data_IF_388923011953
#
_entry.id   IF_388923011953
#
_cell.length_a   1.000
_cell.length_b   1.000
_cell.length_c   1.000
_cell.angle_alpha   90.00
_cell.angle_beta   90.00
_cell.angle_gamma   90.00
#
_symmetry.space_group_name_H-M   'P 1'
#
loop_
_entity.id
_entity.type
_entity.pdbx_description
1 polymer ?
#
# COMPACT_ATOMS: atom_id res chain seq x y z
N UNK A 1 15.10 0.77 -35.14
CA UNK A 1 14.02 0.31 -35.94
C UNK A 1 13.12 0.47 -34.68
N UNK A 2 12.15 1.88 -35.37
CA UNK A 2 10.94 2.68 -34.67
C UNK A 2 9.61 1.40 -34.94
N UNK A 3 9.54 0.68 -33.32
CA UNK A 3 8.34 -0.52 -34.12
C UNK A 3 6.90 0.57 -34.11
N UNK A 4 5.88 0.66 -35.27
CA UNK A 4 4.79 0.62 -35.10
C UNK A 4 4.03 0.54 -34.10
N UNK A 5 3.21 1.34 -33.92
CA UNK A 5 2.06 0.73 -32.72
C UNK A 5 1.32 -0.32 -33.29
N UNK A 6 1.25 -1.28 -32.78
CA UNK A 6 -0.10 -2.54 -32.90
C UNK A 6 -0.98 -1.54 -33.25
N UNK A 7 -2.27 -1.67 -34.43
CA UNK A 7 -3.50 -1.47 -34.51
C UNK A 7 -4.12 -2.22 -33.54
N UNK A 8 -4.65 -1.91 -32.61
CA UNK A 8 -6.02 -2.67 -31.47
C UNK A 8 -5.47 -2.24 -30.42
N UNK A 9 -4.29 -2.14 -29.63
CA UNK A 9 -3.83 -1.70 -28.22
C UNK A 9 -4.69 -0.68 -27.53
N UNK A 10 -5.68 -1.39 -26.72
CA UNK A 10 -6.37 0.14 -26.13
C UNK A 10 -5.74 0.91 -25.11
N UNK A 11 -6.04 2.18 -25.55
CA UNK A 11 -5.04 3.15 -24.75
C UNK A 11 -6.22 3.75 -23.20
N UNK A 12 -5.52 3.10 -22.03
CA UNK A 12 -5.97 3.26 -21.09
C UNK A 12 -6.15 5.39 -20.52
N UNK A 13 -7.09 5.69 -19.92
CA UNK A 13 -7.05 7.31 -19.64
C UNK A 13 -5.79 7.36 -18.78
N UNK A 14 -5.37 6.59 -18.22
CA UNK A 14 -4.56 6.92 -16.89
C UNK A 14 -3.53 5.35 -16.56
N UNK A 15 -2.44 5.52 -16.58
CA UNK A 15 -1.67 4.33 -15.86
C UNK A 15 -1.04 4.92 -14.56
N UNK A 16 -1.27 4.03 -13.50
CA UNK A 16 -0.85 4.34 -12.63
C UNK A 16 0.73 3.00 -11.78
N UNK A 17 1.83 3.50 -11.87
CA UNK A 17 2.60 2.53 -11.35
C UNK A 17 3.00 2.50 -9.99
N UNK A 18 2.70 1.49 -9.62
CA UNK A 18 2.76 0.98 -8.46
C UNK A 18 1.38 1.27 -7.36
N UNK A 19 0.78 0.13 -6.90
CA UNK A 19 -0.18 -0.35 -5.81
C UNK A 19 0.14 0.07 -4.75
N UNK A 20 0.82 0.77 -4.39
CA UNK A 20 1.12 1.42 -2.59
C UNK A 20 -0.15 2.11 -2.63
N UNK A 21 0.08 3.36 -1.32
CA UNK A 21 -0.80 4.12 -0.67
C UNK A 21 -1.27 5.16 -1.47
N UNK A 22 -0.42 5.50 -2.49
CA UNK A 22 -0.63 6.88 -3.18
C UNK A 22 -0.92 6.37 -4.42
N UNK A 23 -0.66 5.19 -5.11
CA UNK A 23 -1.07 4.48 -6.50
C UNK A 23 -2.51 3.92 -6.27
N UNK A 24 -2.89 3.22 -5.06
CA UNK A 24 -3.63 3.05 -4.72
C UNK A 24 -5.33 3.86 -4.75
N UNK A 25 -4.73 4.65 -3.73
CA UNK A 25 -5.77 6.19 -3.42
C UNK A 25 -6.64 6.68 -4.99
N UNK A 26 -5.07 7.49 -5.76
CA UNK A 26 -5.11 7.56 -7.10
C UNK A 26 -6.13 6.68 -7.97
N UNK A 27 -5.91 5.30 -8.19
CA UNK A 27 -6.81 4.38 -8.60
C UNK A 27 -8.00 4.08 -8.41
N UNK A 28 -8.63 4.59 -7.07
CA UNK A 28 -10.02 4.88 -6.96
C UNK A 28 -10.45 5.88 -7.30
N UNK A 29 -10.05 6.90 -6.76
CA UNK A 29 -10.53 8.42 -7.07
C UNK A 29 -10.45 8.57 -8.53
N UNK A 30 -9.71 7.88 -9.25
CA UNK A 30 -9.83 8.05 -10.85
C UNK A 30 -11.14 7.39 -11.40
N UNK A 31 -11.25 6.07 -10.96
CA UNK A 31 -12.21 5.34 -11.13
C UNK A 31 -13.74 6.03 -10.98
N UNK A 32 -13.69 6.42 -9.89
CA UNK A 32 -14.74 7.32 -9.21
C UNK A 32 -15.54 8.33 -10.24
N UNK A 33 -14.41 8.86 -10.94
CA UNK A 33 -14.67 9.91 -12.17
C UNK A 33 -15.13 9.05 -13.51
N UNK A 34 -14.95 7.64 -13.66
CA UNK A 34 -15.67 7.41 -15.08
C UNK A 34 -14.47 7.07 -15.83
N UNK A 35 -12.99 7.28 -15.05
CA UNK A 35 -11.86 7.29 -16.58
C UNK A 35 -11.27 5.37 -16.33
N UNK A 36 -10.73 5.29 -17.22
CA UNK A 36 -10.34 3.70 -17.77
C UNK A 36 -8.66 4.11 -16.97
N UNK A 37 -8.56 2.63 -15.81
CA UNK A 37 -7.25 2.97 -14.74
C UNK A 37 -6.74 1.93 -15.13
N UNK A 38 -5.39 1.16 -15.56
CA UNK A 38 -4.58 0.17 -14.84
C UNK A 38 -3.03 0.35 -14.23
N UNK A 39 -3.07 0.16 -13.45
CA UNK A 39 -2.00 -0.16 -12.21
C UNK A 39 -0.86 -1.19 -12.24
N UNK A 40 0.37 -0.76 -12.70
CA UNK A 40 1.16 -1.95 -12.84
C UNK A 40 1.90 -1.80 -11.66
N UNK A 41 2.16 -2.92 -11.41
CA UNK A 41 3.03 -3.39 -10.12
C UNK A 41 4.09 -4.45 -10.19
N UNK A 42 4.83 -4.17 -9.60
CA UNK A 42 6.44 -5.07 -9.88
C UNK A 42 6.46 -6.39 -9.23
N UNK A 43 5.71 -5.85 -8.31
CA UNK A 43 5.45 -7.28 -6.93
C UNK A 43 4.18 -8.21 -7.48
N UNK A 44 3.97 -9.77 -6.33
CA UNK A 44 3.11 -10.17 -7.07
C UNK A 44 1.79 -9.96 -5.70
N UNK A 45 0.39 -10.39 -6.47
CA UNK A 45 -0.22 -10.19 -5.53
C UNK A 45 -0.64 -11.58 -4.67
N UNK A 46 -0.74 -11.08 -3.53
CA UNK A 46 -0.80 -12.36 -2.57
C UNK A 46 -2.28 -12.60 -1.74
N UNK A 47 -2.30 -14.17 -1.48
CA UNK A 47 -3.83 -14.11 -0.67
C UNK A 47 -3.20 -14.02 0.56
N UNK A 48 -3.75 -14.16 1.73
CA UNK A 48 -3.57 -14.02 3.15
C UNK A 48 -2.58 -15.33 3.02
N UNK A 49 -2.93 -16.70 2.70
CA UNK A 49 -2.46 -17.97 3.32
C UNK A 49 -0.92 -17.89 2.38
N UNK A 50 -0.80 -16.82 1.54
CA UNK A 50 0.56 -17.22 1.05
C UNK A 50 1.43 -16.16 1.65
N UNK A 51 1.28 -15.45 2.17
CA UNK A 51 2.50 -14.83 3.55
C UNK A 51 3.44 -15.73 4.09
N UNK A 52 4.00 -15.62 4.79
CA UNK A 52 5.27 -15.76 5.50
C UNK A 52 5.12 -16.63 6.76
N UNK A 53 5.18 -17.68 7.09
CA UNK A 53 4.48 -18.35 8.44
C UNK A 53 5.43 -18.11 9.61
N UNK A 54 6.90 -17.69 9.44
CA UNK A 54 7.85 -17.23 10.17
C UNK A 54 8.90 -16.06 9.62
N UNK A 55 9.86 -15.64 10.10
CA UNK A 55 10.90 -14.66 9.83
C UNK A 55 11.77 -16.25 9.09
N UNK A 56 11.84 -17.18 9.36
CA UNK A 56 13.00 -18.02 8.44
C UNK A 56 12.29 -18.71 6.74
N UNK A 57 10.98 -18.10 6.76
CA UNK A 57 10.41 -18.48 5.44
C UNK A 57 11.10 -17.37 4.51
N UNK A 58 12.58 -17.20 4.50
CA UNK A 58 13.13 -16.23 3.59
C UNK A 58 12.18 -16.03 1.62
N UNK A 59 12.29 -17.27 1.51
CA UNK A 59 11.40 -17.34 0.03
C UNK A 59 10.27 -16.38 0.01
N UNK A 60 9.56 -16.24 1.12
CA UNK A 60 7.78 -15.63 0.97
C UNK A 60 8.52 -14.14 2.00
N UNK A 61 9.75 -14.06 2.20
CA UNK A 61 9.63 -12.70 3.04
C UNK A 61 10.69 -11.59 2.39
N UNK A 62 11.63 -12.50 1.99
CA UNK A 62 12.08 -11.79 0.79
C UNK A 62 12.06 -11.42 -0.67
N UNK A 63 12.24 -10.17 -1.01
CA UNK A 63 12.23 -9.48 -2.58
C UNK A 63 13.72 -9.73 -3.22
N UNK A 64 13.69 -10.86 -3.72
CA UNK A 64 15.28 -10.82 -4.83
C UNK A 64 15.03 -11.82 -5.61
N UNK A 65 13.99 -11.04 -7.23
CA UNK A 65 13.48 -12.05 -7.65
C UNK A 65 14.49 -12.54 -8.57
N UNK A 66 15.52 -12.29 -9.22
CA UNK A 66 16.79 -12.88 -9.64
C UNK A 66 17.39 -14.04 -8.83
N UNK A 67 16.98 -14.65 -7.18
CA UNK A 67 17.13 -15.57 -6.72
C UNK A 67 15.87 -16.47 -6.81
N UNK A 68 14.89 -16.35 -7.56
CA UNK A 68 13.35 -16.90 -7.56
C UNK A 68 12.76 -16.54 -6.19
N UNK A 69 13.58 -15.63 -4.66
CA UNK A 69 12.55 -15.13 -4.10
C UNK A 69 12.09 -14.13 -4.26
N UNK A 70 10.35 -14.25 -4.21
CA UNK A 70 9.34 -13.43 -4.34
C UNK A 70 8.24 -13.26 -3.10
N UNK A 71 8.98 -12.85 -2.07
CA UNK A 71 8.68 -12.15 -0.83
C UNK A 71 7.90 -10.81 -0.99
N UNK A 72 7.37 -10.05 0.43
CA UNK A 72 6.70 -8.73 0.58
C UNK A 72 8.17 -7.83 1.13
N UNK A 73 8.93 -8.20 1.09
CA UNK A 73 9.99 -7.22 1.66
C UNK A 73 11.54 -6.91 0.79
N UNK A 74 10.95 -5.94 0.03
CA UNK A 74 12.79 -5.19 -0.45
C UNK A 74 13.47 -4.57 0.78
N UNK A 75 14.89 -5.72 0.61
CA UNK A 75 15.92 -4.27 1.57
C UNK A 75 16.64 -3.72 0.39
N UNK A 76 17.18 -2.73 0.72
CA UNK A 76 17.64 -1.75 -0.50
C UNK A 76 19.05 -1.01 0.68
N UNK A 77 19.98 -1.35 0.98
CA UNK A 77 20.98 -0.86 1.51
C UNK A 77 21.84 -0.13 0.95
N UNK A 78 21.76 1.10 1.42
CA UNK A 78 23.07 2.89 1.38
C UNK A 78 23.40 2.93 2.42
N UNK A 79 24.68 3.87 1.81
CA UNK A 79 26.01 4.05 2.59
C UNK A 79 25.86 4.38 3.84
N UNK A 80 24.62 4.69 4.54
CA UNK A 80 24.17 5.74 5.67
C UNK A 80 23.12 5.41 6.05
N UNK A 81 22.05 4.34 5.66
CA UNK A 81 20.77 3.85 5.76
C UNK A 81 20.64 2.80 5.13
N UNK A 82 19.55 1.65 5.64
CA UNK A 82 19.25 0.00 4.74
C UNK A 82 17.11 1.13 4.97
N UNK A 83 17.11 0.71 3.73
CA UNK A 83 15.45 1.24 3.38
C UNK A 83 14.88 -0.33 3.47
N UNK A 84 13.64 -0.54 3.85
CA UNK A 84 12.46 -1.75 3.60
C UNK A 84 11.39 -1.03 3.34
N UNK A 85 10.81 -1.76 2.29
CA UNK A 85 9.91 -1.37 1.18
C UNK A 85 9.43 -2.88 0.75
N UNK A 86 7.51 -2.60 1.22
CA UNK A 86 6.59 -3.37 1.09
C UNK A 86 6.73 -3.24 -0.55
N UNK A 87 6.63 -4.77 -1.31
CA UNK A 87 6.57 -5.35 -2.21
C UNK A 87 5.23 -6.40 -2.60
N UNK A 88 4.09 -5.80 -3.77
CA UNK A 88 3.26 -6.53 -3.76
C UNK A 88 2.37 -5.82 -4.30
N UNK A 89 1.11 -6.26 -4.76
CA UNK A 89 -0.15 -5.43 -5.07
C UNK A 89 -0.67 -5.08 -3.21
N UNK A 90 -0.80 -3.74 -3.12
CA UNK A 90 -0.75 -3.44 -1.98
C UNK A 90 0.40 -2.32 -1.11
N UNK A 91 1.53 -3.06 -1.75
CA UNK A 91 2.97 -1.56 -1.24
C UNK A 91 3.06 -2.00 -0.02
N UNK A 92 3.41 -0.96 0.63
CA UNK A 92 3.72 -1.02 2.29
C UNK A 92 2.74 -1.47 2.88
N UNK A 93 1.14 -1.23 2.65
CA UNK A 93 0.26 -1.68 3.43
C UNK A 93 0.65 -3.49 3.84
N UNK A 94 0.92 -4.20 3.06
CA UNK A 94 1.70 -5.45 3.50
C UNK A 94 2.29 -5.58 4.26
N UNK A 95 3.46 -4.89 4.40
CA UNK A 95 4.39 -5.03 5.57
C UNK A 95 4.45 -3.97 6.64
N UNK A 96 4.06 -2.99 6.91
CA UNK A 96 3.36 -2.31 7.94
C UNK A 96 2.94 -3.04 9.48
N UNK A 97 3.30 -2.49 11.03
CA UNK A 97 3.45 -2.75 11.66
C UNK A 97 1.85 -3.21 11.98
N UNK A 98 0.87 -2.42 11.12
CA UNK A 98 -0.40 -1.79 11.15
C UNK A 98 -0.85 -0.96 11.75
N UNK A 99 0.27 0.06 12.84
CA UNK A 99 -0.20 1.50 13.12
C UNK A 99 -0.02 2.66 12.45
N UNK A 100 -1.53 3.61 12.35
CA UNK A 100 -1.53 4.54 11.55
C UNK A 100 -1.88 5.61 12.23
N UNK A 101 -0.90 6.53 12.53
CA UNK A 101 -1.53 7.68 13.23
C UNK A 101 -1.54 9.16 12.06
N UNK A 102 -2.48 10.14 12.73
CA UNK A 102 -2.43 11.74 12.28
C UNK A 102 -1.33 12.06 13.16
N UNK A 103 -0.47 13.02 12.46
CA UNK A 103 0.62 13.68 13.41
C UNK A 103 0.24 14.73 14.14
N UNK A 104 0.54 14.46 14.90
CA UNK A 104 -0.19 15.36 16.96
C UNK A 104 0.68 16.69 16.99
N UNK A 105 2.32 16.65 16.38
CA UNK A 105 2.77 17.41 16.70
C UNK A 105 2.93 18.83 15.69
N UNK A 106 2.87 19.96 16.09
CA UNK A 106 2.88 20.91 14.81
C UNK A 106 3.89 20.91 14.01
N UNK A 107 5.45 20.28 14.32
CA UNK A 107 6.91 20.16 14.03
C UNK A 107 6.65 19.62 12.70
N UNK A 108 6.08 19.19 13.14
CA UNK A 108 5.36 17.95 10.63
C UNK A 108 4.62 19.04 10.14
N UNK A 109 3.88 19.73 11.17
CA UNK A 109 2.79 20.77 9.81
C UNK A 109 3.78 21.92 9.03
N UNK A 110 4.43 22.12 10.08
CA UNK A 110 5.72 23.32 10.31
C UNK A 110 7.25 23.11 9.94
N UNK A 111 7.09 22.05 9.33
CA UNK A 111 8.55 21.76 8.69
C UNK A 111 9.09 22.79 7.60
N UNK A 112 10.19 22.88 7.81
CA UNK A 112 11.04 24.10 7.29
C UNK A 112 10.94 23.27 5.52
N UNK A 113 10.75 22.17 4.94
CA UNK A 113 11.08 21.99 3.56
C UNK A 113 9.34 21.54 2.92
N UNK A 114 8.42 22.49 3.95
CA UNK A 114 6.92 22.57 3.27
C UNK A 114 5.73 23.78 3.74
N UNK A 115 6.42 23.91 4.70
CA UNK A 115 5.72 25.03 5.81
C UNK A 115 4.91 26.22 5.32
N UNK A 116 5.91 26.45 4.10
CA UNK A 116 5.63 28.10 3.39
C UNK A 116 4.17 27.66 2.08
N UNK A 117 4.45 26.21 1.86
CA UNK A 117 3.36 25.86 0.47
C UNK A 117 2.18 26.12 0.76
N UNK A 118 1.34 25.38 1.92
CA UNK A 118 0.08 25.65 2.29
C UNK A 118 0.10 25.77 4.10
N UNK A 119 -1.03 26.13 4.93
CA UNK A 119 -1.51 25.53 5.88
C UNK A 119 -1.88 23.95 5.75
N UNK A 120 -0.71 22.96 6.12
CA UNK A 120 -0.95 21.97 6.20
C UNK A 120 -2.25 20.96 7.36
N UNK A 121 -1.61 21.71 8.37
CA UNK A 121 -2.90 20.87 9.34
C UNK A 121 -4.13 21.21 8.82
N UNK A 122 -4.39 22.31 8.46
CA UNK A 122 -6.21 22.51 7.98
C UNK A 122 -6.14 22.01 6.28
N UNK A 123 -5.64 21.85 5.49
CA UNK A 123 -5.43 20.85 4.28
C UNK A 123 -5.85 19.66 4.24
N UNK A 124 -4.87 19.09 5.04
CA UNK A 124 -5.09 17.40 5.57
C UNK A 124 -5.84 17.28 6.85
N UNK A 125 -6.80 17.85 7.34
CA UNK A 125 -7.83 17.44 8.43
C UNK A 125 -8.88 16.42 7.40
N UNK A 126 -9.39 16.95 6.58
CA UNK A 126 -10.63 16.23 5.78
C UNK A 126 -9.73 14.62 5.12
N UNK A 127 -8.71 15.18 4.56
CA UNK A 127 -8.15 13.77 4.29
C UNK A 127 -7.67 12.52 5.00
N UNK A 128 -7.24 13.17 6.17
CA UNK A 128 -7.02 12.29 7.46
C UNK A 128 -8.14 11.37 7.78
N UNK A 129 -9.63 11.99 7.99
CA UNK A 129 -11.10 11.71 8.39
C UNK A 129 -11.04 10.38 7.23
N UNK A 130 -10.83 10.98 5.96
CA UNK A 130 -11.34 10.08 4.64
C UNK A 130 -10.25 8.86 4.76
N UNK A 131 -8.75 8.85 5.53
CA UNK A 131 -8.47 8.04 5.37
C UNK A 131 -8.18 7.08 6.40
N UNK A 132 -8.85 7.51 7.61
CA UNK A 132 -9.04 6.45 8.79
C UNK A 132 -9.82 5.48 8.64
N UNK A 133 -11.33 6.38 8.14
CA UNK A 133 -12.65 5.62 7.45
C UNK A 133 -11.90 4.38 6.72
N UNK A 134 -11.44 4.46 5.69
CA UNK A 134 -10.90 3.90 4.73
C UNK A 134 -10.20 2.56 4.84
N UNK A 135 -8.98 3.04 5.80
CA UNK A 135 -8.10 2.06 6.52
C UNK A 135 -8.70 1.33 7.60
N UNK A 136 -10.02 1.46 7.67
CA UNK A 136 -10.84 0.96 9.11
C UNK A 136 -9.39 1.17 10.24
N UNK A 137 -9.31 2.25 10.49
CA UNK A 137 -8.57 2.34 12.12
C UNK A 137 -9.52 2.36 13.21
N UNK A 138 -9.12 1.76 13.92
CA UNK A 138 -9.81 1.64 15.28
C UNK A 138 -8.78 1.87 16.61
N UNK A 139 -8.99 1.99 17.92
CA UNK A 139 -7.78 2.10 18.98
C UNK A 139 -7.56 0.26 19.04
N UNK A 140 -6.37 0.33 19.15
CA UNK A 140 -5.71 -0.95 19.94
C UNK A 140 -6.24 -1.15 21.65
N UNK A 141 -7.26 -1.92 21.87
CA UNK A 141 -7.26 -1.86 22.89
C UNK A 141 -6.80 -3.45 23.62
N UNK A 142 -5.07 -2.97 23.80
CA UNK A 142 -4.59 -3.91 24.75
C UNK A 142 -3.94 -2.81 25.95
N UNK A 143 -4.32 -3.98 26.79
CA UNK A 143 -3.63 -3.84 28.24
C UNK A 143 -3.14 -4.91 29.17
N UNK A 144 -1.99 -4.88 28.44
CA UNK A 144 -0.32 -5.98 28.81
C UNK A 144 0.36 -5.37 29.35
N UNK A 145 1.71 -5.89 30.07
CA UNK A 145 2.58 -5.40 30.74
C UNK A 145 3.19 -4.46 30.49
N UNK A 146 3.81 -4.15 28.73
CA UNK A 146 4.12 -3.08 28.33
C UNK A 146 3.44 -2.16 28.33
N UNK A 147 2.20 -1.64 28.34
CA UNK A 147 1.16 -0.79 28.46
C UNK A 147 1.39 -0.32 29.56
N UNK A 148 1.18 -1.19 30.81
CA UNK A 148 0.70 -0.69 31.75
C UNK A 148 2.35 -0.02 32.56
N UNK A 149 3.65 -0.65 32.03
CA UNK A 149 4.80 0.00 32.44
C UNK A 149 4.77 1.17 31.72
N UNK A 150 4.55 1.44 30.26
CA UNK A 150 4.19 2.98 29.49
C UNK A 150 3.86 3.91 30.17
N UNK A 151 2.73 3.34 30.67
CA UNK A 151 1.79 4.64 32.25
C UNK A 151 2.49 4.76 32.95
N UNK A 152 3.14 3.64 33.63
CA UNK A 152 3.80 4.30 34.75
C UNK A 152 4.98 5.61 34.51
N UNK A 153 5.87 4.95 33.28
CA UNK A 153 6.98 5.41 32.93
C UNK A 153 6.34 7.45 32.52
N UNK A 154 5.09 7.20 32.28
CA UNK A 154 4.74 8.61 31.39
C UNK A 154 4.48 9.06 32.44
N UNK A 155 3.87 8.73 33.79
CA UNK A 155 3.50 9.22 35.17
C UNK A 155 4.69 9.87 36.21
N UNK A 156 5.43 8.82 35.81
CA UNK A 156 7.02 9.03 36.19
C UNK A 156 7.43 10.66 36.14
N UNK A 157 7.39 10.55 34.42
CA UNK A 157 7.70 11.77 33.53
C UNK A 157 6.72 13.27 34.10
N UNK A 158 5.85 13.24 34.66
CA UNK A 158 4.88 14.38 34.56
C UNK A 158 3.38 14.27 33.70
N UNK A 159 4.02 13.64 32.63
CA UNK A 159 2.98 14.12 31.49
C UNK A 159 2.52 12.26 31.35
N UNK A 160 0.96 12.08 32.37
CA UNK A 160 0.26 10.86 32.23
C UNK A 160 -0.58 10.73 31.06
N UNK A 161 -0.75 11.58 30.24
CA UNK A 161 -1.85 12.19 29.21
C UNK A 161 -0.88 11.40 27.82
N UNK A 162 0.00 11.53 28.06
CA UNK A 162 0.84 11.11 26.71
C UNK A 162 0.94 9.87 26.08
N UNK A 163 0.27 9.31 27.50
CA UNK A 163 0.36 7.17 27.31
C UNK A 163 -1.11 6.74 26.50
N UNK A 164 -1.38 7.23 25.41
CA UNK A 164 -2.60 6.68 25.03
C UNK A 164 -2.46 5.48 24.05
N UNK A 165 -4.16 5.28 23.68
CA UNK A 165 -3.44 3.55 22.60
C UNK A 165 -3.19 3.97 21.37
N UNK A 166 -2.97 2.77 20.84
CA UNK A 166 -2.33 2.84 19.95
C UNK A 166 -3.44 2.40 18.77
N UNK A 167 -3.58 3.85 17.30
CA UNK A 167 -4.53 3.37 16.39
C UNK A 167 -4.52 2.44 15.30
N UNK A 168 -4.75 1.75 15.16
CA UNK A 168 -3.97 0.34 14.23
C UNK A 168 -5.32 -0.02 12.91
N UNK A 169 -5.14 -0.06 12.10
CA UNK A 169 -5.79 -1.21 10.79
C UNK A 169 -5.94 -2.26 10.93
N UNK A 170 -6.85 -2.96 11.74
CA UNK A 170 -6.71 -4.03 12.14
C UNK A 170 -8.29 -4.64 12.60
N UNK A 171 -9.15 -5.35 12.13
CA UNK A 171 -10.40 -5.83 12.47
C UNK A 171 -10.05 -6.74 14.26
N UNK A 172 -10.37 -6.18 14.90
CA UNK A 172 -10.37 -6.15 16.55
C UNK A 172 -11.64 -7.23 17.15
N UNK A 173 -12.56 -7.62 15.93
CA UNK A 173 -13.47 -8.83 16.14
C UNK A 173 -13.00 -9.70 17.10
N UNK A 174 -14.21 -10.87 17.21
CA UNK A 174 -13.43 -11.98 17.95
C UNK A 174 -13.08 -12.81 16.92
N UNK A 175 -11.53 -13.26 18.05
CA UNK A 175 -10.17 -13.68 17.62
C UNK A 175 -10.92 -15.26 16.77
N UNK A 176 -10.58 -15.04 15.52
CA UNK A 176 -11.06 -16.00 14.52
C UNK A 176 -11.73 -16.09 13.77
N UNK A 177 -12.64 -15.70 14.21
CA UNK A 177 -14.23 -15.43 14.00
C UNK A 177 -13.95 -14.94 12.40
N UNK A 178 -14.77 -15.54 11.00
CA UNK A 178 -15.32 -14.85 9.94
C UNK A 178 -16.56 -13.81 10.16
N UNK A 179 -16.83 -12.80 9.51
CA UNK A 179 -17.36 -11.78 9.62
C UNK A 179 -17.92 -11.19 8.28
N UNK A 180 -18.89 -11.07 7.51
CA UNK A 180 -18.82 -10.44 6.10
C UNK A 180 -17.99 -8.84 6.44
N UNK A 181 -18.00 -7.66 5.52
CA UNK A 181 -17.54 -7.11 5.61
C UNK A 181 -18.16 -5.96 7.43
N UNK A 182 -16.75 -5.58 7.64
CA UNK A 182 -17.45 -4.96 9.10
C UNK A 182 -17.39 -3.15 9.19
N UNK A 183 -16.52 -2.93 7.96
CA UNK A 183 -15.97 -1.51 7.86
C UNK A 183 -16.87 -0.77 6.95
N UNK A 184 -17.87 -1.44 5.77
CA UNK A 184 -18.14 -0.73 4.43
C UNK A 184 -19.37 -1.10 4.02
N UNK A 185 -20.57 -0.95 5.49
CA UNK A 185 -22.23 -1.16 5.15
C UNK A 185 -22.21 -2.59 4.17
N UNK A 186 -21.22 -3.52 3.97
CA UNK A 186 -21.82 -4.95 3.37
C UNK A 186 -21.02 -5.03 2.08
N UNK A 187 -20.54 -3.77 1.61
CA UNK A 187 -19.88 -3.62 0.25
C UNK A 187 -18.38 -4.12 0.04
N UNK A 188 -17.82 -4.23 1.17
CA UNK A 188 -16.79 -4.33 0.79
C UNK A 188 -16.01 -5.84 1.39
N UNK A 189 -14.73 -6.24 1.33
CA UNK A 189 -14.82 -7.73 1.71
C UNK A 189 -14.47 -8.69 3.29
N UNK A 190 -14.63 -9.84 2.92
CA UNK A 190 -15.21 -10.58 4.27
C UNK A 190 -14.02 -10.40 5.55
N UNK A 191 -14.11 -10.09 6.27
CA UNK A 191 -12.90 -10.34 7.52
C UNK A 191 -12.80 -11.20 8.23
N UNK A 192 -11.42 -11.57 9.33
CA UNK A 192 -11.81 -12.21 10.12
C UNK A 192 -10.91 -11.70 11.59
N UNK A 193 -11.31 -11.53 12.66
CA UNK A 193 -11.06 -11.65 13.87
C UNK A 193 -9.79 -11.66 14.31
N UNK A 194 -8.67 -10.29 14.90
CA UNK A 194 -7.72 -10.32 14.81
C UNK A 194 -7.13 -11.80 16.03
N UNK A 195 -6.23 -12.70 16.09
CA UNK A 195 -5.30 -13.62 16.73
C UNK A 195 -4.51 -12.99 17.92
N UNK A 196 -4.12 -12.01 17.58
CA UNK A 196 -3.00 -11.28 18.09
C UNK A 196 -1.96 -11.55 17.86
N UNK A 197 -1.28 -12.10 17.24
CA UNK A 197 0.01 -13.36 16.98
C UNK A 197 0.85 -12.23 16.86
N UNK A 198 1.18 -11.50 17.07
CA UNK A 198 2.24 -9.89 16.33
C UNK A 198 2.88 -10.01 15.01
N UNK A 199 2.47 -10.92 14.33
CA UNK A 199 3.14 -11.40 13.04
C UNK A 199 3.06 -10.54 12.09
N UNK A 200 2.02 -8.83 12.05
CA UNK A 200 1.62 -8.00 11.15
C UNK A 200 2.93 -7.68 10.01
N UNK A 201 4.35 -7.53 10.56
CA UNK A 201 5.04 -6.97 9.15
C UNK A 201 5.10 -8.19 8.67
N UNK A 202 5.13 -9.63 9.02
CA UNK A 202 5.22 -10.58 7.94
C UNK A 202 4.14 -10.68 6.63
N UNK A 203 3.02 -9.84 6.40
CA UNK A 203 1.66 -9.94 5.97
C UNK A 203 0.54 -10.83 7.46
N UNK A 204 -0.41 -10.60 7.08
CA UNK A 204 -1.59 -11.08 7.47
C UNK A 204 -1.97 -12.58 7.15
N UNK A 205 -1.57 -13.36 7.95
CA UNK A 205 -2.18 -14.88 7.05
C UNK A 205 -4.04 -14.80 7.25
N UNK A 206 -4.37 -14.36 8.38
CA UNK A 206 -5.55 -14.38 8.78
C UNK A 206 -6.88 -13.69 8.53
N UNK A 207 -6.22 -12.51 7.91
CA UNK A 207 -7.27 -11.58 7.35
C UNK A 207 -7.53 -10.83 7.99
N UNK A 208 -6.83 -10.59 9.16
CA UNK A 208 -7.45 -9.51 9.75
C UNK A 208 -6.95 -8.27 9.75
N UNK A 209 -5.71 -7.18 9.07
CA UNK A 209 -5.04 -6.71 8.65
C UNK A 209 -5.77 -6.07 7.56
N UNK A 210 -5.82 -4.28 7.76
CA UNK A 210 -6.34 -3.81 6.26
C UNK A 210 -5.01 -3.66 5.67
N UNK A 211 -4.79 -4.42 4.76
CA UNK A 211 -4.18 -4.17 3.62
C UNK A 211 -5.14 -3.48 2.25
N UNK A 212 -4.14 -2.51 1.93
CA UNK A 212 -4.95 -1.74 0.57
C UNK A 212 -5.62 -2.51 -0.33
N UNK A 213 -5.38 -4.14 -0.62
CA UNK A 213 -5.85 -4.82 -1.42
C UNK A 213 -7.59 -5.20 -0.71
N UNK A 214 -7.53 -5.33 0.30
CA UNK A 214 -9.22 -5.23 1.30
C UNK A 214 -10.54 -3.53 1.55
N UNK A 215 -9.55 -2.66 0.77
CA UNK A 215 -10.09 -1.45 0.61
C UNK A 215 -10.00 -0.79 -0.37
N UNK A 216 -9.04 0.21 -0.45
CA UNK A 216 -8.60 1.27 -2.00
C UNK A 216 -8.63 0.28 -3.09
N UNK A 217 -7.69 -0.55 -3.26
CA UNK A 217 -7.77 -1.24 -4.14
C UNK A 217 -8.78 -2.60 -4.77
N UNK A 218 -9.54 -2.98 -3.76
CA UNK A 218 -10.75 -3.69 -3.71
C UNK A 218 -12.21 -3.19 -4.19
N UNK A 219 -12.34 -1.53 -3.63
CA UNK A 219 -12.99 -0.51 -4.24
C UNK A 219 -12.52 -0.36 -5.96
N UNK A 220 -11.67 0.01 -6.21
CA UNK A 220 -10.94 0.04 -7.71
C UNK A 220 -11.61 -0.98 -8.54
N UNK A 221 -10.86 -2.07 -8.18
CA UNK A 221 -11.34 -3.32 -8.93
C UNK A 221 -13.00 -3.23 -9.06
N UNK A 222 -13.78 -3.17 -8.14
CA UNK A 222 -14.82 -2.79 -8.22
C UNK A 222 -15.72 -2.07 -9.58
N UNK A 223 -14.65 -1.13 -9.57
CA UNK A 223 -15.08 -0.04 -10.15
C UNK A 223 -14.21 -0.41 -11.84
N UNK A 224 -13.55 -1.10 -12.12
CA UNK A 224 -13.20 -1.58 -13.15
C UNK A 224 -11.48 -1.36 -13.63
N UNK A 225 -10.82 -0.85 -12.68
CA UNK A 225 -9.58 -0.48 -11.96
C UNK A 225 -8.62 -2.26 -12.37
N UNK A 226 -7.95 -1.85 -13.75
CA UNK A 226 -7.18 -3.43 -13.77
C UNK A 226 -5.88 -3.05 -12.79
N UNK A 227 -5.50 -4.19 -12.13
CA UNK A 227 -4.52 -4.36 -11.61
C UNK A 227 -3.81 -5.66 -11.90
N UNK A 228 -2.18 -5.00 -12.80
CA UNK A 228 -1.22 -5.84 -13.24
C UNK A 228 -0.02 -6.24 -12.32
N UNK A 229 -0.31 -7.17 -11.61
CA UNK A 229 1.40 -7.31 -10.90
C UNK A 229 2.39 -8.29 -11.97
N UNK A 230 3.40 -8.36 -11.32
CA UNK A 230 4.34 -8.90 -12.03
C UNK A 230 5.21 -8.09 -13.14
N UNK A 231 4.86 -6.47 -13.40
CA UNK A 231 5.25 -5.61 -14.13
C UNK A 231 5.91 -4.53 -13.53
N UNK A 232 7.31 -4.20 -13.64
CA UNK A 232 8.14 -3.26 -13.40
C UNK A 232 7.88 -2.47 -14.55
N UNK A 233 7.93 -0.92 -14.38
CA UNK A 233 8.06 -0.23 -14.95
C UNK A 233 9.66 0.20 -15.54
N UNK A 234 9.71 0.22 -16.63
CA UNK A 234 11.52 0.58 -17.08
C UNK A 234 11.16 1.75 -17.95
N UNK A 235 10.31 2.06 -18.39
CA UNK A 235 10.63 3.32 -19.53
C UNK A 235 9.30 3.67 -19.36
N UNK A 236 9.02 5.22 -19.65
CA UNK A 236 8.43 6.34 -20.15
C UNK A 236 8.34 7.16 -20.12
N UNK A 237 7.64 7.55 -22.08
CA UNK A 237 8.07 8.25 -23.05
C UNK A 237 6.76 8.95 -23.51
N UNK A 238 7.05 10.21 -24.12
CA UNK A 238 6.23 11.19 -24.39
C UNK A 238 5.88 10.13 -25.95
N UNK A 239 4.28 10.04 -26.61
CA UNK A 239 3.75 9.80 -27.43
C UNK A 239 4.17 11.36 -29.02
N UNK A 240 4.52 10.99 -29.92
CA UNK A 240 4.77 11.93 -30.82
C UNK A 240 5.04 13.36 -29.89
N UNK A 241 4.27 14.10 -29.56
CA UNK A 241 5.02 15.61 -29.12
C UNK A 241 5.91 15.50 -27.49
N UNK A 242 6.76 15.86 -27.39
CA UNK A 242 7.33 15.75 -26.16
C UNK A 242 7.03 16.66 -24.99
N UNK A 243 5.64 16.70 -25.08
CA UNK A 243 5.20 17.75 -24.28
C UNK A 243 4.26 16.47 -23.13
N UNK A 244 4.26 15.18 -23.98
CA UNK A 244 2.89 14.56 -23.26
C UNK A 244 1.48 14.45 -24.13
N UNK A 245 1.29 15.72 -24.57
CA UNK A 245 -0.20 15.74 -25.12
C UNK A 245 -0.52 14.49 -25.84
N UNK A 246 0.09 14.08 -26.63
CA UNK A 246 -0.09 12.42 -27.56
C UNK A 246 -0.43 11.81 -26.76
N UNK A 247 -0.42 11.73 -25.51
CA UNK A 247 0.02 10.51 -24.16
C UNK A 247 1.30 9.75 -24.10
N UNK A 248 1.61 8.70 -23.72
CA UNK A 248 2.27 8.30 -22.92
C UNK A 248 2.48 6.57 -23.41
N UNK A 249 3.84 6.24 -23.86
CA UNK A 249 4.24 4.86 -23.89
C UNK A 249 4.85 4.03 -22.60
N UNK A 250 4.16 3.42 -21.91
CA UNK A 250 5.16 2.95 -20.74
C UNK A 250 5.45 1.32 -21.04
N UNK A 251 6.63 0.88 -20.62
CA UNK A 251 7.56 -0.18 -20.88
C UNK A 251 7.16 -1.01 -19.69
N UNK A 252 6.94 -2.09 -19.68
CA UNK A 252 7.02 -2.69 -18.20
C UNK A 252 7.81 -4.19 -18.64
N UNK A 253 8.87 -4.77 -17.91
CA UNK A 253 9.25 -5.78 -17.58
C UNK A 253 8.86 -7.13 -16.51
N UNK A 254 9.38 -8.52 -16.77
CA UNK A 254 9.16 -9.01 -15.95
C UNK A 254 10.28 -9.37 -15.07
N UNK A 255 9.93 -9.03 -13.54
CA UNK A 255 10.75 -8.88 -12.29
C UNK A 255 11.52 -10.14 -12.42
N UNK A 256 12.97 -9.82 -12.31
CA UNK A 256 13.80 -11.41 -12.21
C UNK A 256 13.89 -12.49 -13.45
N UNK A 257 13.61 -11.58 -14.48
CA UNK A 257 13.85 -12.57 -16.27
C UNK A 257 15.42 -12.12 -16.20
N UNK A 258 15.93 -12.90 -16.86
CA UNK A 258 17.06 -12.89 -17.45
C UNK A 258 17.16 -13.13 -18.87
N UNK A 259 16.34 -13.97 -19.52
CA UNK A 259 16.90 -13.84 -20.45
C UNK A 259 16.15 -13.56 -21.52
N UNK A 260 14.68 -13.94 -21.01
CA UNK A 260 13.31 -13.13 -21.96
C UNK A 260 12.90 -12.16 -21.00
N UNK A 261 13.13 -10.53 -21.04
CA UNK A 261 12.78 -9.98 -20.45
C UNK A 261 11.00 -9.61 -20.37
N UNK A 262 10.56 -10.45 -21.32
CA UNK A 262 8.66 -10.02 -21.45
C UNK A 262 8.03 -9.09 -21.26
N UNK A 263 8.60 -7.94 -22.13
CA UNK A 263 8.11 -6.81 -22.55
C UNK A 263 6.84 -6.30 -23.04
N UNK A 264 6.43 -5.47 -21.97
CA UNK A 264 5.15 -5.35 -22.50
C UNK A 264 4.85 -3.72 -22.70
N UNK A 265 4.02 -3.63 -23.95
CA UNK A 265 3.99 -1.79 -24.00
C UNK A 265 2.69 -1.30 -23.47
N UNK A 266 2.54 -0.56 -22.48
CA UNK A 266 1.05 -0.43 -22.44
C UNK A 266 1.08 1.21 -23.06
N UNK A 267 -0.41 1.84 -23.38
CA UNK A 267 -0.42 3.31 -23.88
C UNK A 267 -1.60 4.00 -22.86
N UNK A 268 -1.08 4.85 -22.61
CA UNK A 268 -2.29 6.28 -21.37
C UNK A 268 -2.03 7.57 -22.05
N UNK A 269 -3.19 8.42 -21.81
CA UNK A 269 -3.48 8.98 -22.05
C UNK A 269 -2.85 10.27 -21.12
N UNK A 270 -2.54 9.72 -20.05
CA UNK A 270 -1.70 10.39 -18.80
C UNK A 270 -1.39 9.88 -17.68
#
# INVERSE_FOLDING_TARGET
MAGHPMSGQQMDDWIIVGSGFGGSVAALRLAEKGYSVTVLEKGLRYRDEDFAKSTWDGRRMLWIPRLGMKGILQLSPMKHVSVIAGVGVGGGSLVYAATLYVPHSDDFYRHAQWADLADWRTALAPHYVTAERMLGVVDCHSDGPSEQMMRAVAADLGVPDSAHQTRVGIFLGEPGARVADPFFDGDGPERTGCLRCGECLLGCRHGAKNSLVKNYLYFAEKLGVQIRPERTVVSIRPLGAADGSDGYEVITERPGAWLRRDRQVHLARG
#
